data_IF_642171741587
#
_entry.id   IF_642171741587
#
_cell.length_a   1.000
_cell.length_b   1.000
_cell.length_c   1.000
_cell.angle_alpha   90.00
_cell.angle_beta   90.00
_cell.angle_gamma   90.00
#
_symmetry.space_group_name_H-M   'P 1'
#
loop_
_entity.id
_entity.type
_entity.pdbx_description
1 polymer ?
#
# COMPACT_ATOMS: atom_id res chain seq x y z
N UNK A 1 -42.72 -1.15 57.93
CA UNK A 1 -41.79 -2.29 57.15
C UNK A 1 -42.02 -1.88 56.00
N UNK A 2 -40.60 -1.79 55.44
CA UNK A 2 -40.34 -1.17 53.77
C UNK A 2 -40.45 -2.54 53.42
N UNK A 3 -40.44 -2.31 52.14
CA UNK A 3 -40.68 -3.45 50.92
C UNK A 3 -39.25 -4.47 50.97
N UNK A 4 -39.75 -6.02 51.58
CA UNK A 4 -38.48 -6.80 51.08
C UNK A 4 -37.99 -6.92 50.07
N UNK A 5 -38.40 -6.51 48.81
CA UNK A 5 -37.09 -6.46 47.85
C UNK A 5 -36.71 -5.02 46.87
N UNK A 6 -35.50 -4.69 47.04
CA UNK A 6 -34.92 -3.80 46.32
C UNK A 6 -34.82 -4.24 44.74
N UNK A 7 -35.22 -3.58 43.64
CA UNK A 7 -34.87 -4.24 42.43
C UNK A 7 -33.69 -4.02 42.17
N UNK A 8 -33.01 -5.45 41.83
CA UNK A 8 -31.37 -5.78 41.26
C UNK A 8 -30.94 -4.34 40.49
N UNK A 9 -31.29 -3.51 40.31
CA UNK A 9 -30.61 -2.08 39.48
C UNK A 9 -30.09 -0.98 40.91
N UNK A 10 -30.85 -0.99 42.10
CA UNK A 10 -30.98 -0.14 43.05
C UNK A 10 -29.80 -0.85 44.20
N UNK A 11 -28.87 -0.02 44.54
CA UNK A 11 -28.16 -0.69 45.53
C UNK A 11 -28.45 -0.44 46.79
N UNK A 12 -28.53 -1.30 47.75
CA UNK A 12 -29.08 -1.56 48.97
C UNK A 12 -27.73 -0.74 49.91
N UNK A 13 -28.60 0.18 50.87
CA UNK A 13 -28.20 1.40 52.07
C UNK A 13 -26.81 0.36 52.82
N UNK A 14 -26.61 -0.89 52.81
CA UNK A 14 -26.03 -1.56 53.79
C UNK A 14 -24.89 -2.76 52.61
N UNK A 15 -25.50 -2.73 51.47
CA UNK A 15 -24.69 -3.40 50.53
C UNK A 15 -24.01 -3.18 49.41
N UNK A 16 -23.27 -3.91 48.83
CA UNK A 16 -22.12 -3.50 47.83
C UNK A 16 -23.54 -3.37 46.25
N UNK A 17 -23.15 -1.93 45.67
CA UNK A 17 -23.73 -1.55 44.40
C UNK A 17 -23.20 -2.44 42.82
N UNK A 18 -23.91 -3.77 42.95
CA UNK A 18 -23.44 -4.51 41.87
C UNK A 18 -23.29 -3.78 40.60
N UNK A 19 -24.30 -2.94 40.03
CA UNK A 19 -24.05 -2.20 38.93
C UNK A 19 -23.04 -1.21 39.00
N UNK A 20 -22.27 -0.49 40.15
CA UNK A 20 -21.44 -0.04 40.05
C UNK A 20 -20.41 -0.55 39.83
N UNK A 21 -20.39 -1.93 40.43
CA UNK A 21 -19.16 -2.79 40.31
C UNK A 21 -18.93 -3.64 38.87
N UNK A 22 -20.00 -3.75 38.34
CA UNK A 22 -20.11 -4.49 37.02
C UNK A 22 -19.93 -3.17 35.97
N UNK A 23 -20.07 -2.01 35.87
CA UNK A 23 -19.92 -0.95 34.95
C UNK A 23 -18.24 -0.21 35.33
N UNK A 24 -17.61 -0.44 36.59
CA UNK A 24 -16.31 -0.44 36.91
C UNK A 24 -15.75 -1.38 36.12
N UNK A 25 -15.90 -2.93 36.35
CA UNK A 25 -15.09 -3.46 35.01
C UNK A 25 -15.40 -3.17 34.23
N UNK A 26 -16.71 -3.10 33.61
CA UNK A 26 -16.72 -2.41 32.23
C UNK A 26 -15.76 -1.65 31.77
N UNK A 27 -15.61 -0.28 32.51
CA UNK A 27 -14.91 0.82 32.08
C UNK A 27 -13.65 0.21 31.87
N UNK A 28 -13.21 -0.34 32.91
CA UNK A 28 -11.30 -0.86 32.81
C UNK A 28 -11.01 -1.80 31.74
N UNK A 29 -12.13 -2.64 31.68
CA UNK A 29 -11.98 -3.10 30.07
C UNK A 29 -12.14 -2.66 29.00
N UNK A 30 -13.11 -1.38 28.83
CA UNK A 30 -12.87 -0.77 27.88
C UNK A 30 -11.93 0.19 27.35
N UNK A 31 -11.75 0.64 28.53
CA UNK A 31 -9.93 1.42 28.90
C UNK A 31 -8.90 0.28 28.09
N UNK A 32 -8.94 -0.66 28.55
CA UNK A 32 -7.78 -1.62 27.73
C UNK A 32 -7.75 -2.26 26.79
N UNK A 33 -9.32 -2.42 26.36
CA UNK A 33 -9.60 -2.85 24.48
C UNK A 33 -9.55 -1.13 23.70
N UNK A 34 -9.62 -0.32 24.03
CA UNK A 34 -9.44 0.67 23.71
C UNK A 34 -7.46 1.16 23.36
N UNK A 35 -7.17 1.22 24.36
CA UNK A 35 -5.50 1.46 24.71
C UNK A 35 -5.13 0.01 23.95
N UNK A 36 -5.06 -0.94 24.20
CA UNK A 36 -4.53 -1.62 23.49
C UNK A 36 -4.95 -1.82 21.46
N UNK A 37 -6.00 -1.42 21.15
CA UNK A 37 -6.64 -1.06 19.69
C UNK A 37 -5.85 1.05 18.97
N UNK A 38 -5.66 1.70 20.41
CA UNK A 38 -4.73 2.45 19.75
C UNK A 38 -3.10 1.82 19.68
N UNK A 39 -2.63 1.70 20.63
CA UNK A 39 -1.09 0.59 20.25
C UNK A 39 -1.13 -0.21 19.18
N UNK A 40 -2.26 -0.42 18.71
CA UNK A 40 -2.45 -1.06 17.34
C UNK A 40 -2.37 -0.40 16.30
N UNK A 41 -3.37 0.92 16.13
CA UNK A 41 -3.35 1.66 15.21
C UNK A 41 -1.84 2.90 15.03
N UNK A 42 -1.14 2.48 16.36
CA UNK A 42 -0.18 3.81 16.22
C UNK A 42 1.31 2.71 15.46
N UNK A 43 0.97 1.73 15.36
CA UNK A 43 2.12 0.42 14.76
C UNK A 43 1.65 0.18 13.49
N UNK A 44 0.67 0.53 12.73
CA UNK A 44 0.26 0.67 11.78
C UNK A 44 0.90 1.42 10.32
N UNK A 45 1.14 2.46 10.98
CA UNK A 45 2.37 3.48 10.65
C UNK A 45 3.53 2.75 10.53
N UNK A 46 4.28 2.04 11.60
CA UNK A 46 5.61 2.07 11.16
C UNK A 46 5.76 0.36 10.24
N UNK A 47 4.86 -0.55 10.44
CA UNK A 47 5.02 -1.82 9.78
C UNK A 47 4.73 -1.86 8.26
N UNK A 48 4.22 -0.35 7.79
CA UNK A 48 4.23 -0.74 6.42
C UNK A 48 5.32 0.06 5.82
N UNK A 49 5.93 0.78 5.97
CA UNK A 49 7.83 0.78 6.17
C UNK A 49 8.43 0.17 5.50
N UNK A 50 8.02 -0.93 5.29
CA UNK A 50 8.93 -1.89 4.42
C UNK A 50 7.98 -2.28 3.15
N UNK A 51 6.96 -1.84 3.03
CA UNK A 51 6.13 -2.37 1.67
C UNK A 51 7.08 -0.52 0.36
N UNK A 52 7.57 -0.30 0.29
CA UNK A 52 8.16 0.68 -0.95
C UNK A 52 6.89 1.50 -1.57
N UNK A 53 6.29 2.17 -0.47
CA UNK A 53 4.94 3.20 -0.88
C UNK A 53 5.72 4.54 -0.17
N UNK A 54 7.24 4.99 -0.50
CA UNK A 54 7.43 6.27 0.67
C UNK A 54 6.90 7.70 -0.19
N UNK A 55 5.67 7.82 -1.19
CA UNK A 55 5.08 8.89 -1.24
C UNK A 55 3.64 8.96 -0.08
N UNK A 56 2.76 7.85 0.07
CA UNK A 56 1.64 7.29 0.77
C UNK A 56 2.49 7.59 2.14
N UNK A 57 3.72 7.09 2.56
CA UNK A 57 4.24 7.68 4.14
C UNK A 57 4.38 9.16 4.51
N UNK A 58 5.03 10.05 3.29
CA UNK A 58 5.03 11.14 3.58
C UNK A 58 3.59 11.84 3.83
N UNK A 59 2.78 11.29 3.02
CA UNK A 59 1.17 12.12 3.26
C UNK A 59 0.73 11.60 4.71
N UNK A 60 1.10 10.62 5.13
CA UNK A 60 0.38 10.05 6.25
C UNK A 60 1.13 10.79 7.28
N UNK A 61 2.47 10.98 7.75
CA UNK A 61 3.19 11.65 8.37
C UNK A 61 3.07 12.96 8.26
N UNK A 62 2.73 13.97 6.99
CA UNK A 62 2.64 15.30 7.16
C UNK A 62 1.53 15.44 7.85
N UNK A 63 -0.09 14.75 7.36
CA UNK A 63 -1.54 14.68 7.77
C UNK A 63 -1.05 14.18 9.65
N UNK A 64 -0.34 13.56 9.81
CA UNK A 64 -0.74 13.31 11.59
C UNK A 64 0.30 14.20 12.47
N UNK A 65 1.34 15.01 11.56
CA UNK A 65 1.96 16.30 12.02
C UNK A 65 0.86 17.34 12.25
N UNK A 66 0.65 17.92 11.17
CA UNK A 66 -0.55 18.64 11.03
C UNK A 66 -2.13 18.44 12.16
N UNK A 67 -2.28 17.29 12.19
CA UNK A 67 -3.77 16.96 13.09
C UNK A 67 -3.05 17.06 14.43
N UNK A 68 -1.78 16.94 14.93
CA UNK A 68 -0.56 17.16 16.42
C UNK A 68 -1.19 18.44 16.99
N UNK A 69 -0.56 19.72 15.22
CA UNK A 69 -0.08 20.70 16.01
C UNK A 69 -1.84 21.44 16.42
N UNK A 70 -2.59 21.31 15.17
CA UNK A 70 -3.83 21.99 15.42
C UNK A 70 -4.84 21.13 15.85
N UNK A 71 -4.53 20.00 16.70
CA UNK A 71 -5.65 19.37 17.50
C UNK A 71 -6.49 18.94 16.80
N UNK A 72 -6.71 19.22 15.40
CA UNK A 72 -8.24 18.62 15.12
C UNK A 72 -7.72 17.06 14.21
N UNK A 73 -8.41 16.17 15.12
CA UNK A 73 -8.56 14.65 14.89
C UNK A 73 -9.01 14.31 13.27
N UNK A 74 -9.64 15.13 12.84
CA UNK A 74 -9.91 14.39 10.85
C UNK A 74 -8.85 14.48 10.13
N UNK A 75 -7.78 14.90 10.16
CA UNK A 75 -6.37 15.02 10.08
C UNK A 75 -5.65 13.70 10.95
N UNK A 76 -6.16 13.23 11.60
CA UNK A 76 -5.59 11.78 11.84
C UNK A 76 -5.92 10.59 11.35
N UNK A 77 -7.80 10.98 11.48
CA UNK A 77 -8.51 10.11 10.87
C UNK A 77 -8.42 9.73 9.18
N UNK A 78 -8.17 11.23 8.51
CA UNK A 78 -7.77 10.96 7.47
C UNK A 78 -6.58 9.99 7.01
N UNK A 79 -5.61 10.51 7.89
CA UNK A 79 -3.94 9.84 7.81
C UNK A 79 -4.34 8.15 7.92
N UNK A 80 -4.98 7.79 8.61
CA UNK A 80 -5.16 6.48 8.67
C UNK A 80 -6.30 6.02 7.69
N UNK A 81 -7.29 7.00 7.37
CA UNK A 81 -8.27 6.31 6.22
C UNK A 81 -7.02 5.75 4.97
N UNK A 82 -6.09 6.49 4.31
CA UNK A 82 -5.43 7.05 3.46
C UNK A 82 -4.29 5.49 3.50
N UNK A 83 -3.94 5.23 5.02
CA UNK A 83 -2.93 4.08 4.95
C UNK A 83 -3.61 2.70 5.21
N UNK A 84 -4.86 2.63 5.02
CA UNK A 84 -5.64 1.65 5.33
C UNK A 84 -5.71 0.84 3.57
N UNK A 85 -6.04 1.96 2.74
CA UNK A 85 -6.00 1.50 1.54
C UNK A 85 -5.10 1.89 0.82
N UNK A 86 -4.64 0.68 -0.21
CA UNK A 86 -3.41 0.73 -0.56
C UNK A 86 -3.84 1.84 -2.06
N UNK A 87 -2.70 2.19 -2.39
CA UNK A 87 -2.93 3.41 -3.23
C UNK A 87 -1.93 2.69 -4.29
N UNK A 88 -2.35 2.27 -5.74
CA UNK A 88 -1.11 1.90 -6.48
C UNK A 88 -0.30 2.89 -6.80
N UNK A 89 0.91 2.55 -7.01
CA UNK A 89 2.55 3.03 -7.74
C UNK A 89 2.05 4.14 -8.60
N UNK A 90 1.94 5.20 -8.82
CA UNK A 90 2.02 5.82 -10.38
C UNK A 90 2.75 6.00 -10.39
N UNK A 91 4.33 6.30 -9.65
CA UNK A 91 5.68 6.42 -10.04
C UNK A 91 6.42 5.73 -11.12
N UNK A 92 6.44 4.56 -10.89
CA UNK A 92 7.00 3.55 -11.55
C UNK A 92 6.51 3.48 -13.33
N UNK A 93 5.16 3.70 -13.42
CA UNK A 93 4.60 4.18 -14.98
C UNK A 93 5.16 5.18 -15.66
N UNK A 94 4.82 6.11 -14.96
CA UNK A 94 5.45 7.17 -15.23
C UNK A 94 6.96 7.46 -15.46
N UNK A 95 7.71 6.86 -14.63
CA UNK A 95 9.03 6.82 -15.11
C UNK A 95 9.47 5.77 -16.17
N UNK A 96 8.59 4.62 -16.29
CA UNK A 96 9.04 4.15 -17.82
C UNK A 96 8.63 4.66 -18.87
N UNK A 97 7.49 5.05 -19.00
CA UNK A 97 7.16 6.10 -20.02
C UNK A 97 8.75 7.46 -20.20
N UNK A 98 8.59 7.93 -19.45
CA UNK A 98 9.72 9.20 -19.46
C UNK A 98 11.21 8.12 -20.29
N UNK A 99 11.58 7.13 -19.58
CA UNK A 99 12.37 6.25 -19.77
C UNK A 99 12.83 6.25 -21.50
N UNK A 100 11.11 5.69 -21.73
CA UNK A 100 10.93 5.26 -23.14
C UNK A 100 10.76 5.93 -24.40
N UNK A 101 9.94 7.57 -24.06
CA UNK A 101 10.54 8.44 -24.83
C UNK A 101 11.63 9.20 -24.43
N UNK A 102 12.64 8.80 -23.93
CA UNK A 102 13.84 9.11 -23.97
C UNK A 102 14.92 8.49 -25.00
N UNK A 103 14.45 7.29 -25.11
CA UNK A 103 15.42 5.93 -25.93
C UNK A 103 14.50 6.37 -27.47
N UNK A 104 13.45 7.03 -27.44
CA UNK A 104 12.71 7.38 -28.84
C UNK A 104 13.59 8.73 -29.26
N UNK A 105 13.61 9.28 -28.42
CA UNK A 105 14.61 10.85 -28.92
C UNK A 105 15.99 10.68 -29.16
N UNK A 106 16.84 9.55 -28.53
CA UNK A 106 17.60 9.53 -28.67
C UNK A 106 18.02 8.20 -30.01
N UNK A 107 16.43 7.09 -30.34
CA UNK A 107 16.61 7.25 -31.51
C UNK A 107 16.52 7.79 -32.87
N UNK A 108 15.79 9.02 -32.76
CA UNK A 108 16.01 9.86 -33.73
C UNK A 108 16.99 10.23 -34.71
N UNK A 109 17.18 9.28 -36.08
CA UNK A 109 18.37 9.58 -36.78
C UNK A 109 19.17 10.79 -37.53
N UNK A 110 20.04 11.05 -37.14
CA UNK A 110 20.91 12.00 -38.08
C UNK A 110 22.00 11.83 -37.52
N UNK A 111 22.70 11.60 -38.31
CA UNK A 111 24.43 11.06 -38.72
C UNK A 111 25.16 10.06 -38.52
N UNK A 112 25.44 9.13 -38.32
CA UNK A 112 26.15 8.02 -38.87
C UNK A 112 25.55 7.36 -40.19
N UNK A 113 26.46 8.47 -41.57
CA UNK A 113 26.88 8.03 -42.79
C UNK A 113 27.42 7.04 -43.21
N UNK A 114 26.87 5.85 -43.69
CA UNK A 114 27.05 5.23 -45.27
C UNK A 114 26.60 4.21 -45.89
N UNK A 115 26.16 4.41 -46.93
CA UNK A 115 25.69 3.46 -47.41
C UNK A 115 26.28 2.56 -48.16
N UNK A 116 26.45 1.18 -47.21
CA UNK A 116 26.99 -0.47 -48.15
C UNK A 116 26.05 -0.75 -48.71
N UNK A 117 25.63 -0.92 -50.37
CA UNK A 117 25.64 -1.70 -50.52
C UNK A 117 24.17 -3.08 -50.66
N UNK A 118 23.28 -2.80 -51.15
CA UNK A 118 22.71 -4.06 -51.73
C UNK A 118 23.49 -4.95 -52.55
N UNK A 119 23.41 -6.18 -51.97
CA UNK A 119 22.76 -7.27 -53.12
C UNK A 119 21.55 -8.20 -53.44
N UNK A 120 20.79 -7.41 -54.46
CA UNK A 120 19.59 -8.05 -54.56
C UNK A 120 20.81 -9.08 -55.98
N UNK A 121 20.79 -10.53 -56.14
CA UNK A 121 20.01 -11.15 -57.47
C UNK A 121 19.38 -11.77 -57.19
N UNK A 122 17.93 -12.04 -57.67
CA UNK A 122 16.72 -12.42 -58.54
C UNK A 122 17.50 -13.06 -59.66
N UNK A 123 17.87 -14.49 -59.26
CA UNK A 123 17.98 -15.25 -60.66
C UNK A 123 19.24 -16.13 -60.55
N UNK A 124 18.71 -17.51 -60.04
CA UNK A 124 18.14 -18.74 -60.60
C UNK A 124 17.84 -19.87 -60.40
N UNK A 125 16.57 -20.49 -60.26
CA UNK A 125 16.23 -22.08 -59.86
C UNK A 125 16.92 -22.79 -60.96
N UNK A 126 18.06 -23.67 -60.27
CA UNK A 126 18.30 -24.38 -61.36
C UNK A 126 18.94 -25.65 -60.18
N UNK A 127 18.14 -26.52 -59.51
CA UNK A 127 18.55 -27.78 -59.39
C UNK A 127 18.39 -28.55 -61.00
N UNK A 128 19.48 -30.14 -61.55
CA UNK A 128 20.16 -30.43 -60.49
C UNK A 128 21.54 -31.29 -60.91
N UNK A 129 21.65 -31.79 -60.08
CA UNK A 129 23.13 -32.80 -59.95
C UNK A 129 23.49 -33.51 -58.99
N UNK A 130 23.21 -35.24 -58.95
CA UNK A 130 23.62 -36.61 -58.93
C UNK A 130 24.90 -37.08 -58.74
N UNK A 131 24.61 -38.33 -57.92
CA UNK A 131 25.56 -38.97 -57.79
C UNK A 131 26.95 -38.62 -56.62
N UNK A 132 26.48 -39.12 -55.44
CA UNK A 132 27.00 -39.96 -54.74
C UNK A 132 28.46 -41.04 -54.80
N UNK A 133 29.68 -41.06 -54.89
CA UNK A 133 29.97 -42.45 -55.51
C UNK A 133 30.64 -43.12 -53.91
N UNK A 134 30.00 -44.54 -53.94
CA UNK A 134 30.69 -45.17 -52.92
C UNK A 134 32.03 -45.34 -52.79
N UNK A 135 32.43 -45.64 -51.30
CA UNK A 135 33.59 -46.81 -50.56
C UNK A 135 33.03 -47.40 -49.69
N UNK A 136 33.49 -48.23 -50.02
CA UNK A 136 33.45 -49.74 -48.81
C UNK A 136 32.53 -49.61 -47.29
#
# INVERSE_FOLDING_TARGET
MAPHHLPFYLAPGSGTDTLMVVMGIFLIGTLLWVGTLYWKLHSLPERMAHKSQKLQFEFVAVLGLISLFTHMHIFWIAGLLIALIDIPDFGTPLRSIADSVEKIADATPGEEGEPTETPSPAGKASAPQEKEPSHV
#
